data_IF_089972495711
#
_entry.id   IF_089972495711
#
_cell.length_a   1.000
_cell.length_b   1.000
_cell.length_c   1.000
_cell.angle_alpha   90.00
_cell.angle_beta   90.00
_cell.angle_gamma   90.00
#
_symmetry.space_group_name_H-M   'P 1'
#
loop_
_entity.id
_entity.type
_entity.pdbx_description
1 polymer ?
#
# COMPACT_ATOMS: atom_id res chain seq x y z
N UNK A 1 48.52 -72.21 15.13
CA UNK A 1 47.14 -71.84 16.57
C UNK A 1 46.88 -70.66 16.38
N UNK A 2 45.43 -70.27 16.38
CA UNK A 2 44.65 -69.46 16.27
C UNK A 2 44.83 -68.62 14.90
N UNK A 3 42.87 -68.96 14.76
CA UNK A 3 41.96 -68.39 13.81
C UNK A 3 42.59 -66.76 14.15
N UNK A 4 42.03 -65.62 13.11
CA UNK A 4 40.85 -64.95 12.67
C UNK A 4 40.37 -64.41 11.48
N UNK A 5 38.86 -64.30 11.24
CA UNK A 5 38.39 -63.97 10.00
C UNK A 5 38.29 -62.39 10.04
N UNK A 6 39.28 -61.39 9.29
CA UNK A 6 38.54 -60.32 9.07
C UNK A 6 37.07 -60.30 8.18
N UNK A 7 36.32 -60.30 8.63
CA UNK A 7 34.74 -59.76 7.58
C UNK A 7 34.50 -58.41 8.00
N UNK A 8 34.31 -57.42 6.61
CA UNK A 8 34.47 -56.35 5.85
C UNK A 8 32.99 -55.97 6.89
N UNK A 9 33.01 -55.05 7.92
CA UNK A 9 32.15 -53.94 8.38
C UNK A 9 31.64 -53.35 7.70
N UNK A 10 30.35 -53.20 7.19
CA UNK A 10 28.96 -52.29 6.78
C UNK A 10 28.95 -51.11 7.13
N UNK A 11 29.46 -50.14 5.64
CA UNK A 11 29.06 -48.92 5.73
C UNK A 11 27.65 -48.80 5.98
N UNK A 12 27.44 -47.91 6.98
CA UNK A 12 26.06 -47.19 7.66
C UNK A 12 26.17 -45.67 7.02
N UNK A 13 24.83 -45.63 6.62
CA UNK A 13 25.23 -43.66 6.03
C UNK A 13 25.43 -43.03 7.46
N UNK A 14 25.96 -41.70 6.94
CA UNK A 14 26.54 -40.49 7.52
C UNK A 14 24.86 -39.96 7.85
N UNK A 15 24.33 -39.80 9.34
CA UNK A 15 22.64 -39.11 9.17
C UNK A 15 23.46 -37.81 9.20
N UNK A 16 22.72 -36.89 7.88
CA UNK A 16 22.91 -35.46 7.69
C UNK A 16 21.86 -35.06 8.51
N UNK A 17 22.08 -34.61 9.87
CA UNK A 17 21.41 -33.76 10.55
C UNK A 17 20.81 -32.35 9.33
N UNK A 18 20.12 -32.34 9.08
CA UNK A 18 19.15 -30.97 8.56
C UNK A 18 18.80 -30.01 9.78
N UNK A 19 20.27 -29.34 9.99
CA UNK A 19 19.86 -28.12 11.23
C UNK A 19 18.93 -26.62 9.83
N UNK A 20 17.53 -27.07 10.85
CA UNK A 20 16.22 -26.58 10.13
C UNK A 20 16.50 -24.91 10.69
N UNK A 21 17.20 -24.28 9.85
CA UNK A 21 17.45 -22.71 9.91
C UNK A 21 16.12 -22.00 9.61
N UNK A 22 15.37 -21.70 11.19
CA UNK A 22 14.07 -21.42 11.43
C UNK A 22 14.70 -19.48 10.45
N UNK A 23 15.05 -19.43 9.22
CA UNK A 23 14.94 -18.19 8.43
C UNK A 23 13.79 -17.40 9.21
N UNK A 24 13.72 -16.77 10.02
CA UNK A 24 12.41 -15.72 10.49
C UNK A 24 12.71 -14.74 9.45
N UNK A 25 11.93 -14.84 7.80
CA UNK A 25 11.59 -14.27 6.94
C UNK A 25 10.96 -13.00 7.31
N UNK A 26 12.41 -11.87 7.10
CA UNK A 26 12.23 -10.60 7.80
C UNK A 26 11.12 -9.60 6.96
N UNK A 27 9.89 -9.85 7.90
CA UNK A 27 8.34 -9.06 8.22
C UNK A 27 9.19 -7.99 6.79
N UNK A 28 8.76 -7.63 5.83
CA UNK A 28 8.64 -6.31 5.07
C UNK A 28 7.92 -5.39 6.09
N UNK A 29 8.17 -3.93 6.10
CA UNK A 29 7.94 -2.74 6.80
C UNK A 29 7.69 -1.84 6.05
N UNK A 30 7.72 -2.30 4.66
CA UNK A 30 6.90 -0.88 3.49
C UNK A 30 5.27 -0.75 3.95
N UNK A 31 5.12 0.52 4.42
CA UNK A 31 4.11 0.80 4.58
C UNK A 31 2.88 0.47 2.83
N UNK A 32 1.49 0.01 2.76
CA UNK A 32 1.14 0.01 1.99
C UNK A 32 -0.35 1.15 1.58
N UNK A 33 -0.78 1.76 0.66
CA UNK A 33 -1.62 2.48 0.16
C UNK A 33 -2.88 1.89 -0.59
N UNK A 34 -3.80 2.11 -0.17
CA UNK A 34 -4.56 1.27 -1.68
C UNK A 34 -5.28 2.28 -1.91
N UNK A 35 -5.42 2.13 -3.21
CA UNK A 35 -6.01 2.83 -3.90
C UNK A 35 -7.40 2.14 -4.69
N UNK A 36 -8.32 2.90 -5.27
CA UNK A 36 -9.88 2.18 -6.16
C UNK A 36 -8.73 1.41 -7.63
N UNK A 37 -9.76 0.62 -7.60
CA UNK A 37 -9.31 -0.16 -8.73
C UNK A 37 -10.41 -0.11 -10.28
N UNK A 38 -11.40 1.55 -9.70
CA UNK A 38 -11.37 2.13 -10.86
C UNK A 38 -11.39 3.15 -11.73
N UNK A 39 -11.24 2.66 -13.19
CA UNK A 39 -10.60 3.62 -13.88
C UNK A 39 -11.22 5.00 -14.15
N UNK A 40 -12.47 5.24 -13.64
CA UNK A 40 -13.13 6.87 -13.49
C UNK A 40 -12.60 7.50 -12.27
N UNK A 41 -11.78 6.88 -11.34
CA UNK A 41 -11.02 6.81 -10.17
C UNK A 41 -10.28 8.59 -10.67
N UNK A 42 -9.98 9.34 -10.05
CA UNK A 42 -8.63 9.99 -10.21
C UNK A 42 -7.23 9.74 -9.91
N UNK A 43 -7.34 8.83 -9.17
CA UNK A 43 -6.35 8.78 -8.77
C UNK A 43 -6.21 6.76 -9.38
N UNK A 44 -5.19 6.34 -10.01
CA UNK A 44 -5.18 5.24 -10.29
C UNK A 44 -3.82 4.80 -10.50
N UNK A 45 -3.35 3.32 -10.75
CA UNK A 45 -2.25 3.06 -10.91
C UNK A 45 -1.36 3.52 -11.98
N UNK A 46 -1.95 4.18 -13.04
CA UNK A 46 -0.95 4.83 -13.79
C UNK A 46 -0.45 6.18 -13.50
N UNK A 47 -0.96 6.68 -12.69
CA UNK A 47 -1.06 8.32 -12.25
C UNK A 47 -0.31 8.50 -10.64
N UNK A 48 -0.48 7.41 -10.03
CA UNK A 48 0.01 7.70 -8.56
C UNK A 48 1.03 7.94 -8.36
N UNK A 49 2.06 7.91 -9.22
CA UNK A 49 3.88 8.03 -8.96
C UNK A 49 3.85 9.88 -8.93
N UNK A 50 2.94 10.71 -10.01
CA UNK A 50 2.96 11.81 -10.68
C UNK A 50 2.04 12.25 -9.35
N UNK A 51 0.92 12.00 -8.73
CA UNK A 51 -0.28 12.04 -7.73
C UNK A 51 0.88 12.62 -6.38
N UNK A 52 1.37 11.21 -5.72
CA UNK A 52 1.89 10.62 -4.44
C UNK A 52 3.64 11.53 -4.56
N UNK A 53 4.01 11.39 -5.35
CA UNK A 53 5.64 11.45 -5.43
C UNK A 53 5.87 12.61 -5.84
N UNK A 54 5.28 13.72 -7.08
CA UNK A 54 5.92 14.21 -7.90
C UNK A 54 4.86 15.45 -7.17
N UNK A 55 3.78 15.44 -6.78
CA UNK A 55 2.76 16.10 -6.15
C UNK A 55 1.67 17.19 -7.73
N UNK A 56 1.85 16.52 -8.25
CA UNK A 56 0.81 17.06 -9.78
C UNK A 56 -0.46 15.95 -9.78
N UNK A 57 -1.23 16.66 -10.53
CA UNK A 57 -2.67 15.69 -11.09
C UNK A 57 -2.01 15.78 -12.59
N UNK A 58 -1.84 14.53 -13.13
CA UNK A 58 -2.09 14.17 -14.66
C UNK A 58 -2.99 13.20 -14.91
N UNK A 59 -3.74 13.21 -16.02
CA UNK A 59 -4.91 12.49 -16.13
C UNK A 59 -4.48 11.66 -16.61
N UNK A 60 -5.61 10.35 -16.60
CA UNK A 60 -5.18 8.66 -17.25
C UNK A 60 -4.87 8.82 -18.72
N UNK A 61 -5.76 9.77 -19.51
CA UNK A 61 -5.57 10.14 -20.85
C UNK A 61 -4.02 10.67 -21.15
N UNK A 62 -3.84 11.70 -20.59
CA UNK A 62 -2.16 12.45 -21.10
C UNK A 62 -1.24 11.25 -20.91
N UNK A 63 -1.37 10.44 -19.06
CA UNK A 63 -0.33 9.50 -18.64
C UNK A 63 -0.59 8.35 -20.27
N UNK A 64 -1.65 7.85 -20.95
CA UNK A 64 -1.94 7.29 -22.04
C UNK A 64 -1.01 7.73 -23.23
N UNK A 65 -1.30 8.81 -23.46
CA UNK A 65 -0.69 9.66 -24.48
C UNK A 65 0.73 9.44 -24.46
N UNK A 66 1.85 9.19 -23.42
CA UNK A 66 3.23 8.99 -23.24
C UNK A 66 3.23 7.91 -23.01
N UNK A 67 1.88 6.82 -23.58
CA UNK A 67 2.99 5.34 -23.88
C UNK A 67 2.65 4.31 -22.35
N UNK A 68 2.12 5.31 -21.05
CA UNK A 68 2.51 4.49 -19.78
C UNK A 68 1.46 3.64 -19.75
N UNK A 69 1.88 2.16 -19.29
CA UNK A 69 1.35 1.33 -19.09
C UNK A 69 0.62 1.06 -17.95
N UNK A 70 -0.28 0.26 -17.06
CA UNK A 70 -0.73 0.21 -15.68
C UNK A 70 0.22 -1.28 -15.65
N UNK A 71 0.65 -0.91 -14.10
CA UNK A 71 1.07 -2.09 -13.35
C UNK A 71 0.40 -2.60 -12.12
N UNK A 72 0.41 -4.06 -11.97
CA UNK A 72 -0.19 -4.43 -10.69
C UNK A 72 0.24 -3.51 -9.51
N UNK A 73 1.08 -3.33 -9.22
CA UNK A 73 1.84 -2.64 -7.92
C UNK A 73 3.07 -1.91 -8.33
N UNK A 74 3.14 -0.66 -7.93
CA UNK A 74 3.80 0.39 -7.70
C UNK A 74 4.50 0.78 -6.38
N UNK A 75 5.88 0.89 -6.66
CA UNK A 75 6.47 1.78 -5.26
C UNK A 75 6.85 2.97 -5.34
N UNK A 76 6.65 3.83 -4.23
CA UNK A 76 6.84 5.14 -4.29
C UNK A 76 7.78 5.63 -3.54
N UNK A 77 8.74 6.38 -4.39
CA UNK A 77 10.00 6.74 -3.24
C UNK A 77 9.48 8.29 -2.66
N UNK A 78 8.67 8.51 -1.05
CA UNK A 78 8.70 9.55 -0.90
C UNK A 78 9.74 9.95 -0.33
N UNK A 79 10.36 11.16 -0.61
CA UNK A 79 11.39 12.35 -0.01
C UNK A 79 10.91 12.71 0.87
N UNK A 80 11.41 12.78 2.14
CA UNK A 80 11.20 13.48 3.71
C UNK A 80 12.17 13.95 4.06
N UNK A 81 12.78 14.89 4.55
CA UNK A 81 14.05 15.77 4.65
C UNK A 81 15.10 15.36 4.25
N UNK A 82 16.04 14.16 4.80
CA UNK A 82 17.17 13.50 4.55
C UNK A 82 16.96 12.44 3.95
N UNK A 83 15.43 11.29 4.33
CA UNK A 83 15.20 9.90 4.06
C UNK A 83 14.48 10.17 2.92
N UNK A 84 14.70 8.65 1.96
CA UNK A 84 13.56 8.72 1.28
C UNK A 84 12.70 7.26 1.51
N UNK A 85 11.78 6.79 1.69
CA UNK A 85 10.62 6.01 2.51
C UNK A 85 10.21 5.62 1.72
N UNK A 86 10.37 4.33 0.87
CA UNK A 86 9.49 3.63 0.05
C UNK A 86 8.07 3.22 0.46
N UNK A 87 6.65 3.36 -0.26
CA UNK A 87 5.77 3.13 -0.34
C UNK A 87 5.07 2.09 -0.99
N UNK A 88 4.61 0.96 -0.91
CA UNK A 88 3.59 0.33 -1.91
C UNK A 88 2.40 1.01 -1.94
N UNK A 89 1.92 0.66 -3.12
CA UNK A 89 0.80 1.37 -3.82
C UNK A 89 -0.04 -0.09 -4.71
N UNK A 90 -0.83 -0.39 -4.31
CA UNK A 90 -1.88 -1.64 -4.20
C UNK A 90 -3.27 -0.84 -4.79
N UNK A 91 -4.18 -1.37 -5.84
CA UNK A 91 -5.69 -1.43 -6.10
C UNK A 91 -6.01 -2.42 -5.81
N UNK A 92 -5.92 -3.70 -5.53
CA UNK A 92 -6.35 -5.22 -5.41
C UNK A 92 -6.15 -5.46 -4.41
N UNK A 93 -6.77 -5.38 -3.12
CA UNK A 93 -6.58 -5.14 -1.87
C UNK A 93 -6.43 -6.89 -1.67
N UNK A 94 -7.22 -7.59 -2.57
CA UNK A 94 -7.50 -9.40 -2.49
C UNK A 94 -6.15 -9.92 -2.12
N UNK A 95 -4.72 -9.27 -2.57
CA UNK A 95 -3.86 -9.98 -2.72
C UNK A 95 -3.00 -9.67 -1.52
N UNK A 96 -3.61 -9.05 -0.72
CA UNK A 96 -3.28 -8.85 0.76
C UNK A 96 -2.91 -9.84 1.76
N UNK A 97 -2.12 -10.15 2.31
CA UNK A 97 -2.17 -11.73 3.68
C UNK A 97 -2.40 -10.88 4.90
N UNK A 98 -3.61 -11.12 5.80
CA UNK A 98 -3.34 -10.43 6.85
C UNK A 98 -2.11 -10.39 7.46
N UNK A 99 -1.27 -10.42 7.39
CA UNK A 99 0.05 -9.69 7.83
C UNK A 99 0.24 -8.16 6.75
N UNK A 100 0.14 -8.22 5.81
CA UNK A 100 0.06 -7.18 4.77
C UNK A 100 -1.25 -5.94 5.45
N UNK A 101 -1.81 -6.59 5.94
CA UNK A 101 -3.11 -5.33 6.64
C UNK A 101 -2.59 -4.74 7.69
N UNK A 102 -1.57 -5.08 8.72
CA UNK A 102 -1.15 -4.48 9.21
C UNK A 102 -0.10 -3.51 9.05
N UNK A 103 0.38 -3.22 7.52
CA UNK A 103 1.10 -2.54 7.00
C UNK A 103 -0.02 -1.23 6.27
N UNK A 104 -1.01 -1.71 6.02
CA UNK A 104 -2.33 -0.89 5.30
C UNK A 104 -2.12 0.46 5.48
N UNK A 105 -1.77 1.77 5.34
CA UNK A 105 -1.61 3.37 6.52
C UNK A 105 -2.64 3.63 5.49
N UNK A 106 -3.22 4.05 4.69
CA UNK A 106 -3.95 4.95 3.61
C UNK A 106 -4.53 4.10 2.52
N UNK A 107 -6.00 4.64 2.47
CA UNK A 107 -6.84 4.37 1.33
C UNK A 107 -7.60 5.23 1.04
N UNK A 108 -7.48 5.41 -0.58
CA UNK A 108 -8.40 6.33 -0.91
C UNK A 108 -9.96 5.71 -1.24
N UNK A 109 -10.62 6.62 -1.10
CA UNK A 109 -12.28 6.20 -1.09
C UNK A 109 -13.04 7.03 -2.36
N UNK A 110 -13.79 6.25 -2.89
CA UNK A 110 -14.90 6.48 -3.40
C UNK A 110 -16.15 7.15 -3.38
N UNK A 111 -16.69 6.42 -2.13
CA UNK A 111 -17.76 6.89 -1.46
C UNK A 111 -18.85 5.06 -1.28
N UNK A 112 -19.05 4.59 -2.67
CA UNK A 112 -19.99 3.09 -2.12
C UNK A 112 -19.02 2.26 -1.43
N UNK A 113 -19.95 1.89 -0.42
CA UNK A 113 -19.69 0.67 0.68
C UNK A 113 -19.07 -0.73 0.52
N UNK A 114 -19.73 -0.99 -1.04
CA UNK A 114 -19.30 -2.01 -1.70
C UNK A 114 -17.99 -2.39 -1.99
N UNK A 115 -17.00 -0.80 -2.11
CA UNK A 115 -15.43 -0.53 -2.00
C UNK A 115 -14.73 -1.40 -1.39
N UNK A 116 -15.51 -2.05 -0.20
CA UNK A 116 -14.97 -2.73 1.00
C UNK A 116 -15.27 -4.19 1.28
N UNK A 117 -16.05 -4.77 0.32
CA UNK A 117 -16.39 -5.89 0.15
C UNK A 117 -14.80 -6.90 0.44
N UNK A 118 -15.29 -7.61 1.17
CA UNK A 118 -13.86 -8.65 1.51
C UNK A 118 -12.70 -8.13 2.14
N UNK A 119 -12.98 -6.91 2.70
CA UNK A 119 -11.71 -6.19 3.54
C UNK A 119 -12.18 -6.67 5.32
N UNK A 120 -11.29 -6.75 6.25
CA UNK A 120 -10.92 -7.15 6.87
C UNK A 120 -12.17 -5.99 8.28
N UNK A 121 -12.41 -6.33 9.51
CA UNK A 121 -13.37 -5.80 10.36
C UNK A 121 -14.88 -5.83 8.85
N UNK A 122 -15.01 -6.87 8.54
CA UNK A 122 -16.32 -7.30 7.43
C UNK A 122 -16.92 -6.14 6.90
N UNK A 123 -15.31 -5.51 6.17
CA UNK A 123 -16.21 -4.43 5.26
C UNK A 123 -16.42 -2.88 6.10
N UNK A 124 -16.72 -3.22 6.99
CA UNK A 124 -17.27 -1.74 7.93
C UNK A 124 -16.39 -0.64 7.81
N UNK A 125 -17.09 0.43 7.01
CA UNK A 125 -16.40 2.15 7.14
C UNK A 125 -15.61 2.50 8.23
N UNK A 126 -16.14 2.32 9.42
CA UNK A 126 -16.04 3.21 10.33
C UNK A 126 -14.88 2.33 11.72
N UNK A 127 -14.78 1.14 10.97
CA UNK A 127 -13.94 0.47 11.65
C UNK A 127 -12.99 0.44 10.62
N UNK A 128 -13.00 0.16 9.57
CA UNK A 128 -11.19 0.86 8.50
C UNK A 128 -10.88 1.76 8.79
N UNK A 129 -11.58 2.64 9.14
CA UNK A 129 -11.46 4.35 8.90
C UNK A 129 -10.46 4.79 10.42
N UNK A 130 -10.88 3.55 11.30
CA UNK A 130 -10.32 3.91 12.82
C UNK A 130 -8.66 3.43 12.89
N UNK A 131 -8.45 2.77 11.52
CA UNK A 131 -7.44 1.63 11.32
C UNK A 131 -6.27 1.93 10.81
N UNK A 132 -7.42 2.77 9.42
CA UNK A 132 -6.51 3.39 7.81
C UNK A 132 -6.82 4.92 7.71
N UNK A 133 -5.63 5.63 7.43
CA UNK A 133 -6.22 7.28 7.10
C UNK A 133 -6.66 7.06 5.88
N UNK A 134 -8.15 7.26 5.65
CA UNK A 134 -8.93 7.36 4.57
C UNK A 134 -8.87 8.80 3.89
N UNK A 135 -8.74 9.07 2.72
CA UNK A 135 -8.98 9.58 1.69
C UNK A 135 -10.05 10.10 0.07
N UNK A 136 -10.73 11.37 -0.14
CA UNK A 136 -11.16 11.35 -1.03
C UNK A 136 -10.27 12.45 -1.70
N UNK A 137 -10.41 11.96 -3.04
CA UNK A 137 -9.49 12.88 -4.16
C UNK A 137 -10.31 13.00 -5.02
N UNK A 138 -11.00 14.55 -5.02
CA UNK A 138 -12.00 14.84 -6.23
C UNK A 138 -12.10 16.23 -6.53
N UNK A 139 -12.49 16.63 -8.03
CA UNK A 139 -12.45 18.44 -8.16
C UNK A 139 -13.53 19.13 -7.31
N UNK A 140 -12.99 20.17 -7.13
CA UNK A 140 -14.09 21.24 -6.07
C UNK A 140 -15.55 21.07 -6.93
N UNK A 141 -15.70 21.17 -7.86
CA UNK A 141 -17.18 21.25 -9.29
C UNK A 141 -18.14 19.63 -8.92
N UNK A 142 -17.51 18.85 -8.26
CA UNK A 142 -18.11 17.70 -8.08
C UNK A 142 -19.26 17.74 -7.27
N UNK A 143 -20.16 16.81 -7.41
CA UNK A 143 -20.77 16.35 -6.15
C UNK A 143 -19.75 15.82 -4.96
N UNK A 144 -19.73 16.04 -3.61
CA UNK A 144 -19.44 14.87 -2.69
C UNK A 144 -20.37 14.10 -2.35
N UNK A 145 -19.88 12.86 -2.46
CA UNK A 145 -20.51 11.32 -2.10
C UNK A 145 -21.26 11.41 -0.92
N UNK A 146 -22.39 11.22 -1.06
CA UNK A 146 -23.18 11.49 0.47
C UNK A 146 -22.35 10.27 1.31
N UNK A 147 -22.07 9.27 1.09
CA UNK A 147 -21.35 8.68 1.87
C UNK A 147 -19.43 9.32 2.37
N UNK A 148 -19.06 9.68 1.64
CA UNK A 148 -17.84 10.38 2.10
C UNK A 148 -18.28 11.74 3.19
N UNK A 149 -19.32 11.75 3.17
CA UNK A 149 -19.51 13.34 3.80
C UNK A 149 -19.94 12.79 5.12
N UNK A 150 -20.15 11.43 5.37
CA UNK A 150 -20.70 11.00 6.99
C UNK A 150 -19.47 10.47 7.36
N UNK A 151 -18.42 9.94 6.29
CA UNK A 151 -16.91 8.53 7.01
C UNK A 151 -15.85 9.99 7.57
N UNK A 152 -15.03 9.37 8.22
CA UNK A 152 -13.98 10.19 8.84
C UNK A 152 -12.80 9.95 7.53
N UNK A 153 -13.22 11.01 6.77
CA UNK A 153 -12.21 10.92 5.51
C UNK A 153 -11.89 11.65 5.13
N UNK A 154 -10.20 12.26 4.96
CA UNK A 154 -9.76 13.88 4.97
C UNK A 154 -10.12 13.83 3.00
N UNK A 155 -10.67 15.14 2.85
CA UNK A 155 -10.73 15.73 1.32
C UNK A 155 -9.86 16.28 0.53
N UNK A 156 -8.99 15.77 -0.53
CA UNK A 156 -8.17 16.39 -1.01
C UNK A 156 -9.06 16.69 -2.24
N UNK A 157 -8.87 18.00 -2.41
CA UNK A 157 -10.05 19.16 -3.10
C UNK A 157 -8.83 19.77 -4.29
N UNK A 158 -9.06 19.19 -5.81
CA UNK A 158 -8.57 19.67 -7.01
C UNK A 158 -9.46 20.30 -7.64
N UNK A 159 -8.67 21.49 -7.91
CA UNK A 159 -8.93 22.50 -9.03
C UNK A 159 -8.77 21.91 -10.55
N UNK A 160 -9.97 21.80 -11.12
CA UNK A 160 -9.83 21.25 -12.53
C UNK A 160 -8.82 21.85 -13.59
N UNK A 161 -8.55 23.24 -13.33
CA UNK A 161 -7.47 24.34 -14.50
C UNK A 161 -6.82 24.61 -13.68
N UNK A 162 -6.54 24.87 -12.40
CA UNK A 162 -5.20 25.67 -11.62
C UNK A 162 -4.26 24.45 -11.55
N UNK A 163 -3.52 23.61 -11.68
CA UNK A 163 -2.53 22.70 -11.59
C UNK A 163 -1.22 23.39 -10.74
N UNK A 164 -1.42 24.88 -10.49
CA UNK A 164 -0.23 25.10 -9.69
C UNK A 164 -0.69 24.72 -8.29
N UNK A 165 -1.80 25.00 -8.08
CA UNK A 165 -2.27 24.76 -6.62
C UNK A 165 -2.10 22.87 -6.23
N UNK A 166 -2.39 22.28 -7.12
CA UNK A 166 -2.28 20.71 -6.61
C UNK A 166 -0.78 20.57 -5.74
N UNK A 167 0.02 21.10 -5.43
CA UNK A 167 0.94 20.80 -4.64
C UNK A 167 0.83 20.71 -3.40
N UNK A 168 -0.06 22.14 -3.10
CA UNK A 168 -0.48 22.54 -1.06
C UNK A 168 -1.45 21.55 -1.42
N UNK A 169 -2.76 21.02 -1.95
CA UNK A 169 -3.56 20.20 -2.07
C UNK A 169 -2.78 18.76 -1.68
N UNK A 170 -2.30 18.24 -2.23
CA UNK A 170 -1.26 17.08 -2.47
C UNK A 170 -0.78 16.79 -1.08
N UNK A 171 0.09 18.09 -0.71
CA UNK A 171 1.15 17.70 0.60
C UNK A 171 0.38 17.81 1.85
N UNK A 172 -0.86 17.99 1.62
CA UNK A 172 -1.95 17.61 2.54
C UNK A 172 -1.88 16.16 3.20
N UNK A 173 -2.09 15.33 2.24
CA UNK A 173 -2.01 14.08 1.98
C UNK A 173 -1.32 13.55 3.29
N UNK A 174 0.10 13.78 2.69
CA UNK A 174 1.22 13.41 3.60
C UNK A 174 1.30 14.19 4.77
N UNK A 175 1.30 15.14 5.28
CA UNK A 175 1.38 15.69 6.31
C UNK A 175 -0.14 15.06 7.28
N UNK A 176 -1.05 14.83 6.85
CA UNK A 176 -2.40 14.16 7.01
C UNK A 176 -2.05 12.50 7.90
N UNK A 177 -1.22 11.99 6.72
CA UNK A 177 -0.43 10.38 7.27
C UNK A 177 1.13 10.68 8.04
N UNK A 178 1.51 11.31 7.55
CA UNK A 178 2.53 11.43 9.09
C UNK A 178 1.94 11.70 10.16
N UNK A 179 1.13 12.58 10.63
CA UNK A 179 0.32 12.59 11.84
C UNK A 179 -0.25 11.30 11.94
N UNK A 180 -0.73 10.89 11.29
CA UNK A 180 -1.37 9.29 11.61
C UNK A 180 -0.63 8.30 11.65
N UNK A 181 0.30 8.12 11.21
CA UNK A 181 1.40 7.08 11.59
C UNK A 181 1.92 6.99 12.59
N UNK A 182 2.39 8.57 12.96
CA UNK A 182 3.21 8.78 14.54
C UNK A 182 2.11 8.26 15.23
N UNK A 183 1.11 7.89 15.49
CA UNK A 183 0.31 8.04 16.38
C UNK A 183 -0.39 6.43 16.27
N UNK A 184 -0.14 6.17 15.40
CA UNK A 184 -1.06 4.33 15.19
C UNK A 184 -0.13 3.17 14.72
N UNK A 185 0.83 3.82 14.10
CA UNK A 185 1.94 3.16 13.39
C UNK A 185 3.14 2.96 13.60
N UNK A 186 3.54 3.28 14.78
CA UNK A 186 4.65 3.34 15.27
C UNK A 186 6.09 2.46 14.91
N UNK A 187 5.65 1.13 14.63
CA UNK A 187 6.19 0.10 14.21
C UNK A 187 6.77 0.11 13.02
N UNK A 188 6.66 1.07 11.79
CA UNK A 188 6.39 1.14 10.78
C UNK A 188 7.60 1.85 10.61
N UNK A 189 8.71 1.94 9.67
CA UNK A 189 9.26 3.14 9.30
C UNK A 189 8.64 4.15 7.96
N UNK A 190 8.62 5.33 8.31
CA UNK A 190 8.27 6.05 7.28
C UNK A 190 8.40 7.70 7.64
#
# INVERSE_FOLDING_TARGET
SFLLYFLGLKNAPLNKRVISQNIHKRTSRTPIIIIPAATTSLITMINVKDILQDLKFVSNEEKKKEGFTRDNEVLIQRKKSNMTVPYRVIDNPQKLTQQDWSRVVAVFVMGPAWQFKGWPWDGNPVEIFSKICAFHLRFNEMKLDNNVGKWSVTLLNLSQTKRHLDRAVLMTFWETLDKYMLKNKPDLRF
#
